data_IF_942016810684
#
_entry.id   IF_942016810684
#
_cell.length_a   1.000
_cell.length_b   1.000
_cell.length_c   1.000
_cell.angle_alpha   90.00
_cell.angle_beta   90.00
_cell.angle_gamma   90.00
#
_symmetry.space_group_name_H-M   'P 1'
#
loop_
_entity.id
_entity.type
_entity.pdbx_description
1 polymer ?
#
# COMPACT_ATOMS: atom_id res chain seq x y z
N UNK A 1 -13.71 -23.65 -21.27
CA UNK A 1 -14.36 -22.90 -20.12
C UNK A 1 -14.58 -21.76 -21.58
N UNK A 2 -16.13 -21.73 -21.26
CA UNK A 2 -16.78 -20.89 -22.43
C UNK A 2 -16.80 -19.43 -22.08
N UNK A 3 -17.16 -19.10 -20.67
CA UNK A 3 -17.29 -17.78 -20.27
C UNK A 3 -16.01 -17.37 -18.94
N UNK A 4 -15.88 -16.08 -19.42
CA UNK A 4 -14.70 -15.30 -18.67
C UNK A 4 -15.13 -15.16 -17.07
N UNK A 5 -16.32 -15.61 -16.54
CA UNK A 5 -16.96 -15.32 -15.31
C UNK A 5 -16.17 -16.98 -14.46
N UNK A 6 -16.84 -18.07 -15.30
CA UNK A 6 -16.53 -19.28 -15.33
C UNK A 6 -14.86 -19.77 -15.03
N UNK A 7 -13.85 -18.79 -15.23
CA UNK A 7 -12.81 -19.02 -15.89
C UNK A 7 -12.08 -17.99 -14.09
N UNK A 8 -13.30 -16.90 -14.07
CA UNK A 8 -12.05 -16.41 -12.67
C UNK A 8 -12.98 -16.88 -11.47
N UNK A 9 -13.91 -17.39 -11.31
CA UNK A 9 -14.29 -18.25 -10.32
C UNK A 9 -13.04 -19.92 -10.21
N UNK A 10 -13.08 -19.98 -11.29
CA UNK A 10 -12.27 -21.40 -10.79
C UNK A 10 -10.52 -21.38 -10.54
N UNK A 11 -10.62 -20.11 -10.79
CA UNK A 11 -9.05 -19.61 -10.47
C UNK A 11 -9.19 -19.30 -9.05
N UNK A 12 -9.98 -18.74 -8.76
CA UNK A 12 -10.21 -18.39 -7.23
C UNK A 12 -10.56 -18.92 -6.55
N UNK A 13 -11.28 -19.73 -6.90
CA UNK A 13 -11.34 -21.41 -5.92
C UNK A 13 -9.88 -21.86 -5.38
N UNK A 14 -8.81 -21.94 -6.78
CA UNK A 14 -7.73 -22.82 -6.78
C UNK A 14 -6.51 -22.00 -5.71
N UNK A 15 -6.75 -20.37 -5.81
CA UNK A 15 -5.54 -19.89 -5.52
C UNK A 15 -6.05 -19.72 -3.96
N UNK A 16 -7.18 -19.79 -3.02
CA UNK A 16 -7.71 -19.96 -2.05
C UNK A 16 -7.90 -21.13 -1.56
N UNK A 17 -7.21 -22.78 -2.56
CA UNK A 17 -6.82 -23.32 -2.01
C UNK A 17 -5.07 -23.63 -1.97
N UNK A 18 -4.29 -22.43 -2.30
CA UNK A 18 -3.08 -22.82 -2.47
C UNK A 18 -2.44 -23.41 -3.60
N UNK A 19 -3.05 -23.62 -4.31
CA UNK A 19 -2.84 -24.62 -5.60
C UNK A 19 -2.39 -23.75 -6.68
N UNK A 20 -1.28 -22.58 -6.76
CA UNK A 20 -0.63 -21.63 -7.35
C UNK A 20 -0.62 -21.97 -9.21
N UNK A 21 -0.18 -23.28 -9.05
CA UNK A 21 0.32 -24.17 -10.46
C UNK A 21 -0.49 -24.19 -11.61
N UNK A 22 -1.59 -25.01 -10.65
CA UNK A 22 -2.68 -24.99 -11.44
C UNK A 22 -3.55 -23.86 -11.78
N UNK A 23 -4.19 -22.89 -10.82
CA UNK A 23 -4.16 -21.84 -11.11
C UNK A 23 -3.86 -20.67 -12.46
N UNK A 24 -2.61 -20.91 -12.44
CA UNK A 24 -1.97 -20.39 -14.02
C UNK A 24 -1.75 -21.48 -14.68
N UNK A 25 -1.77 -22.30 -14.92
CA UNK A 25 -2.52 -23.24 -16.19
C UNK A 25 -3.85 -22.96 -17.01
N UNK A 26 -4.71 -22.59 -15.81
CA UNK A 26 -6.21 -22.02 -16.13
C UNK A 26 -5.75 -20.91 -16.67
N UNK A 27 -5.00 -20.43 -16.06
CA UNK A 27 -5.14 -18.77 -16.37
C UNK A 27 -4.69 -18.47 -17.98
N UNK A 28 -3.40 -19.29 -18.19
CA UNK A 28 -2.61 -19.37 -19.30
C UNK A 28 -3.52 -20.01 -20.66
N UNK A 29 -4.42 -20.37 -20.50
CA UNK A 29 -5.28 -21.57 -21.07
C UNK A 29 -6.40 -20.59 -22.12
N UNK A 30 -6.11 -20.64 -23.56
CA UNK A 30 -6.37 -19.86 -24.44
C UNK A 30 -7.66 -19.38 -24.27
N UNK A 31 -8.28 -18.39 -24.25
CA UNK A 31 -10.24 -17.72 -24.27
C UNK A 31 -10.53 -18.10 -25.59
N UNK A 32 -11.35 -18.99 -26.09
CA UNK A 32 -12.01 -19.06 -27.59
C UNK A 32 -12.59 -17.65 -27.36
N UNK A 33 -11.73 -17.38 -28.54
CA UNK A 33 -12.06 -16.09 -29.18
C UNK A 33 -14.00 -15.98 -29.64
N UNK A 34 -14.54 -14.94 -29.08
CA UNK A 34 -15.67 -14.92 -29.26
C UNK A 34 -16.04 -13.72 -29.73
N UNK A 35 -16.64 -13.80 -30.74
CA UNK A 35 -17.29 -12.40 -32.13
C UNK A 35 -17.60 -11.49 -31.32
N UNK A 36 -16.47 -10.33 -31.10
CA UNK A 36 -16.94 -8.64 -30.52
C UNK A 36 -18.35 -8.50 -30.96
N UNK A 37 -19.14 -8.66 -30.57
CA UNK A 37 -20.10 -7.70 -30.57
C UNK A 37 -20.62 -6.32 -29.84
N UNK A 38 -20.48 -5.17 -30.48
CA UNK A 38 -19.67 -3.79 -30.21
C UNK A 38 -21.24 -3.05 -29.70
N UNK A 39 -21.63 -2.64 -28.66
CA UNK A 39 -21.94 -1.53 -27.88
C UNK A 39 -22.40 -1.66 -26.44
N UNK A 40 -22.67 -2.44 -25.83
CA UNK A 40 -23.28 -2.29 -24.36
C UNK A 40 -22.30 -3.12 -23.21
N UNK A 41 -21.92 -3.99 -23.34
CA UNK A 41 -21.18 -5.47 -22.70
C UNK A 41 -19.58 -5.13 -22.36
N UNK A 42 -19.12 -3.62 -23.22
CA UNK A 42 -17.83 -3.53 -23.06
C UNK A 42 -17.10 -3.58 -21.84
N UNK A 43 -17.84 -2.65 -20.63
CA UNK A 43 -17.30 -2.18 -19.71
C UNK A 43 -17.10 -3.53 -18.13
N UNK A 44 -18.22 -3.68 -18.24
CA UNK A 44 -18.20 -5.21 -17.37
C UNK A 44 -17.36 -6.36 -17.93
N UNK A 45 -16.91 -6.29 -19.12
CA UNK A 45 -16.13 -7.35 -19.92
C UNK A 45 -14.68 -7.03 -19.60
N UNK A 46 -14.22 -5.86 -19.49
CA UNK A 46 -12.77 -5.37 -19.30
C UNK A 46 -12.73 -4.82 -17.96
N UNK A 47 -13.72 -4.63 -16.88
CA UNK A 47 -13.09 -5.08 -15.41
C UNK A 47 -12.99 -6.54 -15.01
N UNK A 48 -13.64 -7.32 -15.88
CA UNK A 48 -13.28 -8.67 -15.36
C UNK A 48 -12.55 -9.25 -15.76
N UNK A 49 -11.64 -9.08 -17.33
CA UNK A 49 -10.29 -9.16 -17.38
C UNK A 49 -9.49 -8.59 -16.75
N UNK A 50 -9.73 -7.15 -16.52
CA UNK A 50 -8.76 -6.55 -14.93
C UNK A 50 -8.43 -7.16 -13.89
N UNK A 51 -9.99 -7.78 -13.17
CA UNK A 51 -9.38 -8.45 -12.09
C UNK A 51 -9.22 -10.31 -12.84
N UNK A 52 -9.05 -10.76 -13.71
CA UNK A 52 -8.03 -11.75 -14.15
C UNK A 52 -6.78 -11.65 -14.10
N UNK A 53 -6.19 -10.34 -14.72
CA UNK A 53 -4.76 -10.03 -14.38
C UNK A 53 -4.33 -9.83 -13.17
N UNK A 54 -5.34 -8.72 -12.22
CA UNK A 54 -4.95 -9.14 -11.09
C UNK A 54 -4.51 -10.62 -10.38
N UNK A 55 -5.57 -11.40 -10.86
CA UNK A 55 -5.77 -12.26 -9.62
C UNK A 55 -4.00 -13.25 -10.12
N UNK A 56 -4.36 -13.09 -11.70
CA UNK A 56 -2.94 -13.54 -12.44
C UNK A 56 -1.50 -13.27 -11.60
N UNK A 57 -1.30 -12.05 -11.32
CA UNK A 57 -0.25 -11.30 -10.88
C UNK A 57 -0.38 -11.57 -9.43
N UNK A 58 -1.41 -11.90 -8.33
CA UNK A 58 -1.25 -12.37 -6.93
C UNK A 58 -0.90 -13.47 -7.22
N UNK A 59 -1.02 -14.23 -8.42
CA UNK A 59 -1.00 -15.90 -8.20
C UNK A 59 0.89 -16.10 -8.91
N UNK A 60 1.48 -15.24 -9.76
CA UNK A 60 3.07 -15.03 -10.30
C UNK A 60 3.52 -14.62 -8.69
N UNK A 61 3.23 -13.39 -8.03
CA UNK A 61 3.37 -13.42 -6.83
C UNK A 61 3.73 -14.25 -5.99
N UNK A 62 2.64 -14.92 -5.54
CA UNK A 62 2.70 -16.40 -4.92
C UNK A 62 3.79 -17.39 -5.27
N UNK A 63 3.94 -17.43 -6.48
CA UNK A 63 5.80 -18.37 -7.24
C UNK A 63 6.41 -17.77 -6.99
N UNK A 64 6.58 -16.52 -6.48
CA UNK A 64 8.03 -15.49 -6.25
C UNK A 64 8.78 -14.82 -7.74
N UNK A 65 7.72 -15.25 -8.90
CA UNK A 65 7.68 -14.66 -9.86
C UNK A 65 7.35 -13.16 -10.04
N UNK A 66 8.33 -12.35 -9.33
CA UNK A 66 8.13 -10.75 -9.56
C UNK A 66 7.85 -9.64 -10.77
N UNK A 67 8.68 -9.90 -11.89
CA UNK A 67 8.66 -10.04 -12.86
C UNK A 67 7.23 -9.84 -13.89
N UNK A 68 6.97 -11.26 -13.45
CA UNK A 68 5.45 -11.27 -14.39
C UNK A 68 4.38 -10.58 -14.00
N UNK A 69 4.50 -10.70 -12.47
CA UNK A 69 3.73 -10.15 -11.60
C UNK A 69 3.49 -8.52 -11.61
N UNK A 70 4.30 -8.12 -11.65
CA UNK A 70 4.40 -6.78 -12.01
C UNK A 70 4.06 -6.05 -13.29
N UNK A 71 3.78 -7.15 -14.26
CA UNK A 71 3.74 -6.55 -16.01
C UNK A 71 2.18 -7.45 -15.67
N UNK A 72 1.34 -8.41 -15.09
CA UNK A 72 0.11 -8.18 -14.92
C UNK A 72 -0.39 -7.39 -14.03
N UNK A 73 -0.51 -6.99 -13.55
CA UNK A 73 -0.75 -5.40 -12.70
C UNK A 73 -0.57 -4.09 -13.34
N UNK A 74 0.69 -4.16 -14.04
CA UNK A 74 0.66 -3.09 -15.25
C UNK A 74 -0.61 -2.87 -16.13
N UNK A 75 -0.93 -4.60 -16.75
CA UNK A 75 -1.87 -4.95 -17.91
C UNK A 75 -3.55 -4.32 -16.89
N UNK A 76 -3.37 -4.81 -15.16
CA UNK A 76 -4.86 -4.44 -14.36
C UNK A 76 -4.83 -3.12 -14.61
N UNK A 77 -4.00 -2.26 -14.35
CA UNK A 77 -4.50 -1.21 -14.50
C UNK A 77 -5.19 -0.34 -15.86
N UNK A 78 -4.14 -0.60 -16.69
CA UNK A 78 -4.82 -0.32 -17.70
C UNK A 78 -6.40 -0.52 -18.50
N UNK A 79 -6.76 -2.00 -18.39
CA UNK A 79 -8.21 -2.04 -18.21
C UNK A 79 -9.04 -1.12 -17.73
N UNK A 80 -8.83 -1.38 -16.01
CA UNK A 80 -9.12 -0.60 -14.95
C UNK A 80 -8.46 0.83 -14.03
N UNK A 81 -8.84 1.62 -13.95
CA UNK A 81 -7.96 2.36 -13.60
C UNK A 81 -8.50 2.40 -11.70
N UNK A 82 -9.94 2.02 -11.49
CA UNK A 82 -9.94 1.81 -10.16
C UNK A 82 -9.52 0.19 -9.28
N UNK A 83 -8.62 0.03 -10.26
CA UNK A 83 -8.46 -1.52 -9.32
C UNK A 83 -6.99 -1.07 -8.53
N UNK A 84 -6.97 -0.65 -7.53
CA UNK A 84 -6.16 0.15 -5.91
C UNK A 84 -5.42 -1.16 -5.90
N UNK A 85 -5.87 -2.38 -5.79
CA UNK A 85 -5.42 -3.56 -5.21
C UNK A 85 -4.18 -3.79 -5.92
N UNK A 86 -4.07 -3.75 -7.27
CA UNK A 86 -3.19 -3.75 -8.37
C UNK A 86 -2.06 -2.86 -7.97
N UNK A 87 -2.60 -1.54 -7.79
CA UNK A 87 -2.07 -0.31 -7.71
C UNK A 87 -0.85 -0.34 -6.07
N UNK A 88 -1.54 -0.97 -5.60
CA UNK A 88 -0.99 -1.06 -4.08
C UNK A 88 0.05 -2.12 -3.63
N UNK A 89 -0.61 -3.18 -4.70
CA UNK A 89 0.77 -4.44 -4.89
C UNK A 89 2.30 -4.03 -5.68
N UNK A 90 1.91 -3.44 -6.38
CA UNK A 90 3.15 -2.65 -7.04
C UNK A 90 4.37 -1.45 -6.55
N UNK A 91 3.50 -0.73 -5.64
CA UNK A 91 4.07 0.50 -4.60
C UNK A 91 4.84 -0.64 -3.39
N UNK A 92 3.86 -1.66 -2.77
CA UNK A 92 4.16 -2.29 -1.61
C UNK A 92 5.18 -3.01 -2.03
N UNK A 93 5.48 -3.73 -3.20
CA UNK A 93 6.46 -4.47 -3.32
C UNK A 93 8.04 -3.85 -3.42
N UNK A 94 7.76 -2.67 -4.00
CA UNK A 94 8.96 -2.11 -5.08
C UNK A 94 9.11 -2.36 -6.09
N UNK A 95 8.21 -2.82 -6.80
CA UNK A 95 8.39 -3.80 -8.35
C UNK A 95 8.59 -3.23 -9.41
N UNK A 96 8.28 -1.29 -8.86
CA UNK A 96 8.78 -0.32 -10.18
C UNK A 96 9.66 0.43 -10.01
N UNK A 97 10.33 0.98 -10.40
CA UNK A 97 11.65 2.15 -10.72
C UNK A 97 10.69 3.58 -11.02
N UNK A 98 10.89 4.40 -10.17
CA UNK A 98 10.53 5.82 -9.97
C UNK A 98 10.44 6.29 -11.65
N UNK A 99 11.05 6.35 -12.35
CA UNK A 99 10.51 6.25 -14.01
C UNK A 99 9.30 5.49 -14.33
N UNK A 100 9.35 4.15 -13.95
CA UNK A 100 8.09 3.43 -14.57
C UNK A 100 6.92 4.22 -13.88
N UNK A 101 6.49 4.42 -12.40
CA UNK A 101 5.54 4.94 -11.41
C UNK A 101 5.43 6.25 -12.51
N UNK A 102 6.55 7.20 -12.70
CA UNK A 102 5.68 8.77 -13.23
C UNK A 102 5.19 8.45 -14.52
N UNK A 103 5.81 7.47 -15.51
CA UNK A 103 4.77 6.73 -16.76
C UNK A 103 3.95 6.37 -16.63
N UNK A 104 3.38 5.45 -15.59
CA UNK A 104 2.50 4.36 -14.91
C UNK A 104 1.41 5.96 -14.81
N UNK A 105 1.45 6.68 -13.96
CA UNK A 105 0.28 8.15 -13.78
C UNK A 105 0.10 8.39 -15.06
N UNK A 106 1.18 8.91 -15.71
CA UNK A 106 0.62 9.77 -17.23
C UNK A 106 0.08 8.94 -17.73
N UNK A 107 0.33 7.13 -18.16
CA UNK A 107 -0.58 6.69 -18.69
C UNK A 107 -1.87 6.73 -17.89
N UNK A 108 -2.17 6.37 -17.37
CA UNK A 108 -3.62 6.09 -16.72
C UNK A 108 -4.48 7.50 -16.78
N UNK A 109 -3.99 8.75 -16.78
CA UNK A 109 -3.98 9.94 -17.15
C UNK A 109 -4.49 10.30 -18.41
N UNK A 110 -4.44 9.11 -19.10
CA UNK A 110 -4.15 9.57 -20.79
C UNK A 110 -5.17 9.06 -21.10
N UNK A 111 -5.16 7.32 -20.97
CA UNK A 111 -6.03 6.06 -21.22
C UNK A 111 -7.40 5.68 -21.26
N UNK A 112 -8.42 6.37 -20.39
CA UNK A 112 -9.80 5.90 -19.89
C UNK A 112 -10.64 7.76 -19.97
N UNK A 113 -11.26 7.27 -21.14
CA UNK A 113 -12.37 8.53 -20.77
C UNK A 113 -13.59 8.91 -19.30
N UNK A 114 -12.75 8.97 -18.53
CA UNK A 114 -13.36 8.92 -17.43
C UNK A 114 -13.79 10.89 -17.16
N UNK A 115 -14.58 11.59 -16.68
CA UNK A 115 -14.91 12.70 -16.17
C UNK A 115 -13.66 12.96 -15.60
N UNK A 116 -13.22 14.45 -16.14
CA UNK A 116 -12.27 14.96 -15.82
C UNK A 116 -11.61 15.21 -14.33
N UNK A 117 -13.03 15.22 -13.50
CA UNK A 117 -12.95 15.49 -12.22
C UNK A 117 -12.16 14.09 -11.21
N UNK A 118 -12.62 13.08 -11.52
CA UNK A 118 -12.48 11.48 -11.47
C UNK A 118 -11.03 10.89 -11.80
N UNK A 119 -10.61 11.35 -12.75
CA UNK A 119 -9.28 11.10 -13.13
C UNK A 119 -8.42 12.20 -12.45
N UNK A 120 -8.61 13.23 -12.10
CA UNK A 120 -7.61 14.33 -10.96
C UNK A 120 -7.98 13.66 -9.56
N UNK A 121 -8.68 13.01 -9.03
CA UNK A 121 -9.09 12.59 -8.05
C UNK A 121 -8.14 11.31 -7.77
N UNK A 122 -8.28 10.09 -8.79
CA UNK A 122 -7.50 8.92 -8.80
C UNK A 122 -6.47 9.37 -8.90
N UNK A 123 -5.60 10.51 -9.77
CA UNK A 123 -4.28 11.06 -10.17
C UNK A 123 -3.52 11.41 -8.19
N UNK A 124 -4.40 12.28 -7.42
CA UNK A 124 -4.09 12.70 -6.15
C UNK A 124 -4.11 11.76 -5.23
N UNK A 125 -4.68 10.52 -5.30
CA UNK A 125 -4.36 9.84 -4.68
C UNK A 125 -3.26 8.47 -4.64
N UNK A 126 -2.97 8.57 -6.24
CA UNK A 126 -2.24 7.39 -6.36
C UNK A 126 -0.31 8.62 -6.10
N UNK A 127 -0.64 9.50 -6.92
CA UNK A 127 0.95 10.29 -6.57
C UNK A 127 0.94 10.73 -4.67
N UNK A 128 -0.17 10.54 -3.75
CA UNK A 128 0.13 10.28 -2.42
C UNK A 128 0.80 9.40 -2.46
N UNK A 129 0.63 8.13 -2.68
CA UNK A 129 1.66 6.88 -2.63
C UNK A 129 3.34 6.29 -3.12
N UNK A 130 3.12 6.87 -4.49
CA UNK A 130 4.03 6.71 -5.31
C UNK A 130 5.53 7.72 -4.47
N UNK A 131 5.10 8.64 -4.23
CA UNK A 131 6.33 9.42 -3.86
C UNK A 131 6.88 9.67 -2.50
N UNK A 132 7.37 8.82 -1.84
CA UNK A 132 7.72 8.58 -0.67
C UNK A 132 9.04 9.39 0.10
N UNK A 133 9.67 9.07 -1.36
CA UNK A 133 11.20 9.60 -1.06
C UNK A 133 10.96 11.10 -1.52
N UNK A 134 10.63 11.83 -2.09
CA UNK A 134 10.55 13.22 -2.17
C UNK A 134 10.49 14.36 -1.03
N UNK A 135 10.72 15.03 -1.86
CA UNK A 135 11.01 16.67 -0.73
C UNK A 135 8.93 16.60 -0.47
N UNK A 136 8.75 16.62 0.69
CA UNK A 136 7.44 17.42 1.19
C UNK A 136 7.08 18.64 0.59
N UNK A 137 6.54 18.15 -0.75
CA UNK A 137 5.56 19.58 -0.98
C UNK A 137 4.10 19.64 -0.99
N UNK A 138 3.30 20.39 0.08
CA UNK A 138 2.22 20.50 0.29
C UNK A 138 1.70 20.04 -1.12
N UNK A 139 0.31 19.12 -1.24
CA UNK A 139 -0.11 18.17 -1.80
C UNK A 139 -1.31 19.59 -2.96
N UNK A 140 -1.02 19.98 -4.12
CA UNK A 140 -1.68 20.95 -4.92
C UNK A 140 -2.97 20.14 -4.60
N UNK A 141 -3.96 20.36 -3.63
CA UNK A 141 -5.03 19.87 -3.80
C UNK A 141 -5.80 21.03 -4.64
N UNK A 142 -6.37 20.09 -5.39
CA UNK A 142 -7.59 20.85 -6.59
C UNK A 142 -8.60 21.36 -5.86
N UNK A 143 -9.42 23.05 -6.58
CA UNK A 143 -10.13 23.19 -5.32
C UNK A 143 -11.80 22.68 -5.54
N UNK A 144 -11.39 21.74 -6.38
CA UNK A 144 -12.99 20.76 -6.15
C UNK A 144 -12.86 19.65 -5.38
N UNK A 145 -11.59 19.21 -4.70
CA UNK A 145 -11.68 18.14 -3.83
C UNK A 145 -10.96 18.20 -2.34
N UNK A 146 -10.85 19.95 -1.98
CA UNK A 146 -10.99 20.34 -0.86
C UNK A 146 -11.43 19.38 0.28
N UNK A 147 -12.50 18.86 0.45
CA UNK A 147 -13.30 17.70 1.04
C UNK A 147 -11.94 17.02 1.66
N UNK A 148 -10.95 16.38 0.40
CA UNK A 148 -10.27 15.20 1.28
C UNK A 148 -8.67 15.87 1.45
N UNK A 149 -8.74 17.32 2.00
CA UNK A 149 -7.73 17.56 2.51
C UNK A 149 -7.75 17.43 4.33
N UNK A 150 -8.61 16.90 4.80
CA UNK A 150 -8.63 16.35 6.09
C UNK A 150 -8.97 14.85 6.45
N UNK A 151 -8.70 14.51 4.87
CA UNK A 151 -8.42 12.89 4.82
C UNK A 151 -6.97 12.22 5.67
N UNK A 152 -7.05 10.97 6.36
CA UNK A 152 -5.88 10.61 7.01
C UNK A 152 -4.97 10.06 6.13
N UNK A 153 -5.23 9.61 4.96
CA UNK A 153 -4.28 8.56 3.80
C UNK A 153 -3.63 9.66 3.75
N UNK A 154 -3.96 11.38 3.35
CA UNK A 154 -3.02 11.96 2.53
C UNK A 154 -2.23 12.74 3.75
N UNK A 155 -2.86 13.13 4.84
CA UNK A 155 -2.07 13.49 5.80
C UNK A 155 -1.04 12.18 6.56
N UNK A 156 -1.18 10.86 6.85
CA UNK A 156 -0.15 9.55 6.39
C UNK A 156 0.66 9.94 5.57
N UNK A 157 0.57 10.10 4.23
CA UNK A 157 1.74 10.09 3.34
C UNK A 157 2.36 11.41 3.27
N UNK A 158 1.91 12.52 4.17
CA UNK A 158 2.56 13.65 3.84
C UNK A 158 3.50 13.41 5.39
N UNK A 159 2.98 12.87 6.42
CA UNK A 159 3.59 12.15 7.65
C UNK A 159 4.68 12.05 6.84
N UNK A 160 4.91 11.20 6.14
CA UNK A 160 6.03 9.90 5.63
C UNK A 160 6.71 10.91 5.18
N UNK A 161 6.46 11.40 4.14
CA UNK A 161 7.18 12.42 3.50
C UNK A 161 8.38 13.34 4.43
N UNK A 162 7.79 14.08 5.56
CA UNK A 162 8.07 14.43 6.36
C UNK A 162 9.10 13.90 7.20
N UNK A 163 8.87 12.91 7.14
CA UNK A 163 9.55 11.47 8.56
C UNK A 163 11.06 11.38 7.70
N UNK A 164 10.67 10.98 6.14
CA UNK A 164 12.17 10.75 5.52
C UNK A 164 12.79 11.83 5.28
N UNK A 165 11.94 13.03 5.21
CA UNK A 165 12.95 13.91 5.20
C UNK A 165 13.50 14.83 6.82
N UNK A 166 13.48 14.14 7.81
CA UNK A 166 14.00 14.47 9.34
C UNK A 166 13.11 15.84 9.56
N UNK A 167 11.80 16.26 8.83
CA UNK A 167 11.07 17.23 10.10
C UNK A 167 10.10 16.54 10.84
N UNK A 168 10.75 16.03 11.84
CA UNK A 168 9.82 15.37 12.63
C UNK A 168 8.79 16.72 13.22
N UNK A 169 8.84 17.90 13.38
CA UNK A 169 8.10 18.72 14.04
C UNK A 169 6.84 19.42 13.46
N UNK A 170 6.78 19.20 11.81
CA UNK A 170 6.24 19.16 10.98
C UNK A 170 5.31 18.16 10.75
N UNK A 171 6.01 17.03 10.86
CA UNK A 171 5.26 15.42 10.95
C UNK A 171 3.77 15.45 11.94
N UNK A 172 5.28 15.83 13.18
CA UNK A 172 3.84 15.55 14.33
C UNK A 172 2.77 16.39 14.55
N UNK A 173 3.31 17.65 13.91
CA UNK A 173 1.65 18.64 13.51
C UNK A 173 0.71 18.10 12.92
N UNK A 174 0.91 17.96 11.28
CA UNK A 174 0.34 17.68 9.92
C UNK A 174 -0.45 15.87 10.65
N UNK A 175 0.28 15.04 11.27
CA UNK A 175 -0.31 13.97 11.95
C UNK A 175 -1.35 13.87 13.06
N UNK A 176 -0.78 14.45 13.70
CA UNK A 176 -2.12 14.85 14.85
C UNK A 176 -3.22 15.41 15.36
N UNK A 177 -2.51 16.76 13.88
CA UNK A 177 -4.16 17.70 13.59
C UNK A 177 -5.14 16.65 12.88
N UNK A 178 -5.04 15.58 12.48
CA UNK A 178 -5.58 14.94 11.44
C UNK A 178 -6.43 13.83 12.49
N UNK A 179 -4.90 13.12 13.55
CA UNK A 179 -5.43 12.34 14.15
C UNK A 179 -6.24 12.65 15.45
N UNK A 180 -6.83 13.27 15.92
CA UNK A 180 -7.47 13.82 16.76
C UNK A 180 -9.23 13.67 16.73
N UNK A 181 -9.15 13.23 15.41
CA UNK A 181 -10.93 12.92 15.38
C UNK A 181 -11.24 11.35 15.06
N UNK A 182 -10.36 10.70 15.46
CA UNK A 182 -10.88 9.23 15.45
C UNK A 182 -9.86 8.02 15.97
N UNK A 183 -10.39 6.96 16.59
CA UNK A 183 -9.31 5.95 16.94
C UNK A 183 -8.58 5.41 15.71
N UNK A 184 -7.70 4.63 15.98
CA UNK A 184 -6.88 4.25 14.78
C UNK A 184 -7.05 2.99 14.55
N UNK A 185 -7.42 2.93 13.04
CA UNK A 185 -7.96 1.03 12.68
C UNK A 185 -7.47 1.34 11.71
N UNK A 186 -6.15 2.08 11.15
CA UNK A 186 -6.02 1.73 9.42
C UNK A 186 -4.23 1.30 9.87
N UNK A 187 -4.23 0.49 9.16
CA UNK A 187 -2.52 -0.68 9.23
C UNK A 187 -1.65 0.00 8.37
N UNK A 188 -2.01 0.74 7.45
CA UNK A 188 -0.73 1.83 7.11
C UNK A 188 -0.40 2.57 7.47
N UNK A 189 -1.11 3.78 8.43
CA UNK A 189 -0.97 4.30 9.34
C UNK A 189 0.04 4.50 11.00
N UNK A 190 0.32 3.02 10.68
CA UNK A 190 0.22 2.76 12.28
C UNK A 190 1.74 2.82 12.39
N UNK A 191 2.63 2.32 11.01
CA UNK A 191 4.17 2.49 11.33
C UNK A 191 4.87 4.20 11.40
N UNK A 192 3.86 4.87 10.98
CA UNK A 192 4.22 6.46 10.86
C UNK A 192 3.63 6.71 12.37
N UNK A 193 2.17 6.62 13.02
CA UNK A 193 2.38 6.85 14.01
C UNK A 193 3.21 6.34 15.65
N UNK A 194 3.58 4.98 15.36
CA UNK A 194 4.29 4.79 16.29
C UNK A 194 5.61 5.01 16.05
N UNK A 195 6.58 5.31 15.04
CA UNK A 195 7.91 6.14 14.51
C UNK A 195 7.79 7.56 15.09
N UNK A 196 6.54 8.28 15.08
CA UNK A 196 6.19 9.54 15.43
C UNK A 196 5.87 9.53 17.33
N UNK A 197 5.25 8.29 17.76
CA UNK A 197 5.13 8.60 19.16
C UNK A 197 6.61 7.61 20.17
N UNK A 198 7.21 7.36 19.22
CA UNK A 198 8.35 6.77 19.64
C UNK A 198 9.38 8.14 19.54
N UNK A 199 9.52 8.93 18.74
CA UNK A 199 10.65 10.44 18.61
C UNK A 199 10.07 11.00 20.01
N UNK A 200 8.59 11.01 20.07
CA UNK A 200 8.40 12.11 21.04
C UNK A 200 8.06 12.10 22.44
N UNK A 201 8.44 10.25 22.56
CA UNK A 201 8.76 9.96 24.06
C UNK A 201 9.69 9.44 23.73
N UNK A 202 11.02 9.95 23.72
CA UNK A 202 12.61 10.05 23.53
C UNK A 202 12.99 9.97 24.64
N UNK A 203 13.66 9.41 25.44
CA UNK A 203 13.89 9.18 26.83
C UNK A 203 12.84 8.88 27.90
N UNK A 204 11.66 8.86 27.70
CA UNK A 204 10.15 8.55 28.34
C UNK A 204 9.93 7.22 28.17
N UNK A 205 10.56 5.91 28.92
CA UNK A 205 10.63 4.58 28.87
C UNK A 205 9.15 4.16 29.45
N UNK A 206 8.45 5.02 30.10
CA UNK A 206 6.90 4.64 30.99
C UNK A 206 6.46 4.58 29.89
N UNK A 207 6.15 6.06 29.29
CA UNK A 207 5.56 6.17 28.30
C UNK A 207 4.97 5.16 27.03
N UNK A 208 6.31 4.86 26.25
CA UNK A 208 6.47 3.90 25.54
C UNK A 208 6.00 2.17 25.73
N UNK A 209 6.23 1.89 27.33
CA UNK A 209 5.89 0.96 27.42
C UNK A 209 4.12 0.64 27.78
N UNK A 210 3.37 1.50 28.18
CA UNK A 210 2.01 1.58 28.34
C UNK A 210 1.46 1.79 26.69
N UNK A 211 1.99 2.43 25.72
CA UNK A 211 2.10 2.74 24.25
C UNK A 211 1.88 1.28 23.77
N UNK A 212 3.08 0.54 23.85
CA UNK A 212 3.27 -1.07 23.33
C UNK A 212 2.02 -1.79 23.78
N UNK A 213 1.98 -2.24 25.47
CA UNK A 213 0.73 -2.87 25.73
C UNK A 213 -0.65 -2.30 25.50
N UNK A 214 -0.91 -0.95 25.08
CA UNK A 214 -2.37 -0.71 24.59
C UNK A 214 -2.34 -1.14 22.46
N UNK A 215 -1.09 -1.27 22.46
CA UNK A 215 -1.02 -1.53 20.75
C UNK A 215 -1.13 -2.91 20.74
N UNK A 216 -0.74 -4.24 21.63
CA UNK A 216 -0.91 -5.35 22.07
C UNK A 216 -2.18 -5.66 21.77
N UNK A 217 -3.18 -4.70 22.59
CA UNK A 217 -4.66 -5.06 23.23
C UNK A 217 -5.49 -4.91 21.70
N UNK A 218 -5.02 -4.09 20.66
CA UNK A 218 -5.49 -2.78 19.81
C UNK A 218 -5.48 -3.76 18.75
N UNK A 219 -4.39 -4.72 18.32
CA UNK A 219 -3.80 -5.16 17.15
C UNK A 219 -3.47 -6.41 17.53
N UNK A 220 -4.12 -7.74 17.47
CA UNK A 220 -3.10 -8.74 17.94
C UNK A 220 -2.38 -9.73 16.84
N UNK A 221 -3.37 -9.15 16.19
CA UNK A 221 -2.91 -10.07 14.63
C UNK A 221 -1.68 -9.64 13.81
N UNK A 222 -0.90 -8.32 13.89
CA UNK A 222 -0.02 -7.54 13.60
C UNK A 222 1.24 -7.75 13.96
N UNK A 223 1.45 -8.55 14.85
CA UNK A 223 2.76 -9.16 15.57
C UNK A 223 4.09 -8.62 15.60
N UNK A 224 3.71 -8.43 13.67
CA UNK A 224 5.33 -7.73 12.69
C UNK A 224 5.64 -6.56 13.67
N UNK A 225 4.19 -5.62 13.83
CA UNK A 225 4.03 -4.03 14.20
C UNK A 225 4.27 -3.91 15.80
N UNK A 226 4.15 -5.10 17.01
CA UNK A 226 4.07 -5.33 17.57
C UNK A 226 5.75 -5.68 18.30
N UNK A 227 6.25 -6.12 17.79
CA UNK A 227 7.65 -6.74 17.98
C UNK A 227 8.41 -5.92 17.71
N UNK A 228 8.22 -4.62 16.78
CA UNK A 228 8.82 -3.76 16.45
C UNK A 228 8.72 -2.28 17.48
N UNK A 229 7.53 -2.36 18.21
CA UNK A 229 7.63 -1.87 19.57
C UNK A 229 8.47 -2.00 20.29
N UNK A 230 8.20 -3.52 20.86
CA UNK A 230 9.32 -4.02 22.09
C UNK A 230 10.37 -3.56 21.90
N UNK A 231 10.82 -3.83 20.26
CA UNK A 231 12.17 -3.97 19.74
C UNK A 231 13.06 -2.37 20.42
N UNK A 232 12.49 -1.62 20.02
CA UNK A 232 12.67 0.02 20.61
C UNK A 232 12.74 0.11 21.56
N UNK A 233 11.45 -0.18 22.62
CA UNK A 233 11.83 -0.20 23.63
C UNK A 233 13.00 -0.61 24.72
N UNK A 234 13.06 -2.07 24.46
CA UNK A 234 14.30 -3.03 24.80
C UNK A 234 15.34 -2.39 24.64
N UNK A 235 15.50 -1.20 23.74
CA UNK A 235 16.69 -0.83 23.14
C UNK A 235 17.10 0.72 23.79
N UNK A 236 16.21 1.52 23.95
CA UNK A 236 16.36 2.49 24.82
C UNK A 236 16.26 2.14 26.33
N UNK A 237 16.41 0.75 27.29
CA UNK A 237 16.07 0.48 28.32
C UNK A 237 17.94 -0.25 28.16
N UNK A 238 18.20 -0.24 27.03
CA UNK A 238 20.42 -0.90 27.09
C UNK A 238 19.70 -2.56 27.01
N UNK A 239 18.54 -3.31 26.85
CA UNK A 239 18.60 -4.66 26.91
C UNK A 239 18.62 -5.11 24.83
N UNK A 240 19.82 -5.03 24.72
CA UNK A 240 19.67 -4.97 23.32
C UNK A 240 20.20 -6.34 22.38
N UNK A 241 20.36 -8.22 23.65
CA UNK A 241 20.05 -8.85 23.35
C UNK A 241 18.19 -9.57 23.04
N UNK A 242 17.03 -8.37 23.94
CA UNK A 242 16.22 -8.65 23.59
C UNK A 242 15.45 -7.60 22.64
N UNK A 243 16.09 -6.82 22.50
CA UNK A 243 15.61 -5.83 21.33
C UNK A 243 16.09 -6.59 19.98
N UNK A 244 17.20 -7.40 19.83
CA UNK A 244 17.39 -8.10 18.62
C UNK A 244 16.92 -8.99 18.16
N UNK A 245 15.67 -10.19 19.50
CA UNK A 245 14.94 -10.71 18.79
C UNK A 245 13.96 -10.61 18.31
N UNK A 246 13.48 -9.46 18.89
CA UNK A 246 12.16 -8.48 18.54
C UNK A 246 12.60 -7.91 16.80
N UNK A 247 13.71 -7.37 17.19
CA UNK A 247 13.46 -6.61 15.88
C UNK A 247 14.35 -7.63 14.38
N UNK A 248 14.57 -8.76 14.66
CA UNK A 248 14.99 -9.18 13.53
C UNK A 248 13.94 -10.01 12.52
N UNK A 249 12.48 -9.36 13.05
CA UNK A 249 11.66 -9.79 12.25
C UNK A 249 10.53 -8.42 11.98
N UNK A 250 11.29 -7.23 11.87
CA UNK A 250 10.77 -6.07 11.63
C UNK A 250 10.93 -5.06 10.73
N UNK A 251 10.24 -4.68 9.80
CA UNK A 251 10.03 -3.38 8.45
C UNK A 251 11.26 -2.67 8.76
N UNK A 252 11.88 -2.21 7.25
CA UNK A 252 13.28 -1.22 7.96
C UNK A 252 13.49 -0.04 7.97
N UNK A 253 12.18 0.31 8.17
CA UNK A 253 11.74 1.57 8.54
C UNK A 253 12.39 2.49 10.03
N UNK A 254 12.01 1.40 10.80
CA UNK A 254 12.40 2.24 12.32
C UNK A 254 13.77 1.70 12.66
N UNK A 255 14.37 0.81 12.00
CA UNK A 255 16.17 0.56 12.16
C UNK A 255 16.43 1.69 11.60
N UNK A 256 16.13 2.27 10.37
CA UNK A 256 16.90 3.85 10.18
C UNK A 256 16.79 4.93 10.73
N UNK A 257 15.77 4.91 11.64
CA UNK A 257 15.69 6.25 12.70
C UNK A 257 16.48 5.67 14.11
N UNK A 258 16.67 4.27 14.57
CA UNK A 258 17.93 3.90 15.53
C UNK A 258 18.51 4.06 14.95
N UNK A 259 19.41 4.06 14.09
CA UNK A 259 20.89 3.99 13.27
C UNK A 259 21.87 5.25 13.48
N UNK A 260 20.66 6.22 13.22
CA UNK A 260 20.55 7.92 12.94
C UNK A 260 20.52 8.89 14.38
N UNK A 261 20.54 8.02 15.57
CA UNK A 261 20.60 8.54 16.74
C UNK A 261 21.15 7.52 17.63
N UNK A 262 22.08 6.59 17.88
CA UNK A 262 22.60 6.08 18.33
C UNK A 262 24.48 6.35 17.87
#
# INVERSE_FOLDING_TARGET
MKDLRCKFLAVSSRFAGKEYREALEILEAPIPERVIIPDEGDLEQRQLEASLQLLKGKTYEAIDNRMLAAECYKKALRLDIHCYEAFEALVKHQMLSKEEEESLLNLLTMTLTISAEDNEFVRLLYETKVKKYDKPVLPEIPDGLNELRGNLDIATSMAEKCFYNCDYKQCFETYFSCTKQGPITYTDCLPVHISLSLFSNFGKSNALFYLAHKLVDLFPDNANILGSQFGCYYFLVGKADSARRYLSKVHLCLIKCLVRHG
#
